data_IF_459237718494
#
_entry.id   IF_459237718494
#
_cell.length_a   1.000
_cell.length_b   1.000
_cell.length_c   1.000
_cell.angle_alpha   90.00
_cell.angle_beta   90.00
_cell.angle_gamma   90.00
#
_symmetry.space_group_name_H-M   'P 1'
#
loop_
_entity.id
_entity.type
_entity.pdbx_description
1 polymer ?
#
# COMPACT_ATOMS: atom_id res chain seq x y z
N UNK A 1 -25.64 4.44 -3.01
CA UNK A 1 -25.17 4.42 -1.02
C UNK A 1 -24.33 2.86 -0.98
N UNK A 2 -24.21 2.47 -1.65
CA UNK A 2 -23.20 1.15 -1.39
C UNK A 2 -21.75 1.48 -1.40
N UNK A 3 -21.42 2.31 -2.65
CA UNK A 3 -20.46 2.38 -3.47
C UNK A 3 -19.60 3.40 -2.36
N UNK A 4 -20.67 4.30 -1.72
CA UNK A 4 -20.51 5.30 -0.70
C UNK A 4 -19.55 4.56 0.52
N UNK A 5 -19.67 4.10 0.85
CA UNK A 5 -19.06 2.85 2.28
C UNK A 5 -18.17 2.68 1.85
N UNK A 6 -17.87 1.77 0.61
CA UNK A 6 -16.47 0.75 0.26
C UNK A 6 -15.88 1.84 0.17
N UNK A 7 -15.99 2.93 -0.70
CA UNK A 7 -14.95 3.92 -0.76
C UNK A 7 -14.58 4.57 0.67
N UNK A 8 -15.41 4.89 1.61
CA UNK A 8 -14.66 5.47 2.53
C UNK A 8 -14.07 4.61 3.70
N UNK A 9 -14.24 3.32 3.55
CA UNK A 9 -13.38 2.20 4.12
C UNK A 9 -12.13 2.07 3.42
N UNK A 10 -12.12 1.93 1.72
CA UNK A 10 -11.00 2.32 0.81
C UNK A 10 -10.09 3.10 1.59
N UNK A 11 -10.87 4.49 1.87
CA UNK A 11 -9.72 5.84 2.34
C UNK A 11 -9.00 5.73 3.44
N UNK A 12 -10.47 5.21 4.35
CA UNK A 12 -9.69 4.65 5.95
C UNK A 12 -8.27 3.83 6.13
N UNK A 13 -8.61 2.44 5.31
CA UNK A 13 -7.50 1.69 5.02
C UNK A 13 -6.05 2.12 4.97
N UNK A 14 -6.26 2.66 3.66
CA UNK A 14 -5.48 3.87 2.92
C UNK A 14 -4.75 4.45 3.15
N UNK A 15 -5.35 5.71 4.50
CA UNK A 15 -4.47 6.49 5.17
C UNK A 15 -4.12 5.52 6.44
N UNK A 16 -4.61 4.59 6.58
CA UNK A 16 -4.00 3.43 7.94
C UNK A 16 -2.55 3.06 7.54
N UNK A 17 -2.48 2.57 6.29
CA UNK A 17 -1.49 1.96 6.07
C UNK A 17 -0.44 3.10 5.44
N UNK A 18 -0.66 4.36 5.39
CA UNK A 18 0.21 5.31 4.75
C UNK A 18 0.77 5.79 5.87
N UNK A 19 0.16 6.25 7.17
CA UNK A 19 0.41 6.67 8.44
C UNK A 19 1.78 5.85 9.03
N UNK A 20 1.20 4.41 9.00
CA UNK A 20 2.18 3.01 9.50
C UNK A 20 3.47 3.03 8.55
N UNK A 21 3.26 2.81 7.22
CA UNK A 21 4.66 2.71 6.68
C UNK A 21 5.45 4.42 7.21
N UNK A 22 4.76 5.22 7.27
CA UNK A 22 5.27 6.91 7.61
C UNK A 22 6.40 6.53 9.15
N UNK A 23 5.35 6.04 9.88
CA UNK A 23 5.70 6.08 11.48
C UNK A 23 6.38 4.97 11.62
N UNK A 24 7.02 4.21 10.56
CA UNK A 24 7.19 2.88 11.59
C UNK A 24 8.46 2.51 9.83
N UNK A 25 9.69 3.16 10.00
CA UNK A 25 11.12 2.76 9.45
C UNK A 25 11.23 1.70 9.55
N UNK A 26 10.94 0.39 9.93
CA UNK A 26 10.99 -1.55 9.98
C UNK A 26 10.11 -2.13 9.16
N UNK A 27 10.50 -2.67 8.01
CA UNK A 27 9.60 -3.16 7.55
C UNK A 27 8.76 -4.43 7.74
N UNK A 28 9.31 -5.13 9.18
CA UNK A 28 8.71 -6.63 9.75
C UNK A 28 7.66 -6.10 10.29
N UNK A 29 7.95 -5.01 11.20
CA UNK A 29 6.52 -4.37 12.02
C UNK A 29 5.78 -4.06 11.08
N UNK A 30 5.79 -3.46 9.62
CA UNK A 30 4.78 -2.96 8.83
C UNK A 30 4.24 -4.25 8.34
N UNK A 31 4.91 -5.20 7.78
CA UNK A 31 4.25 -6.87 7.73
C UNK A 31 3.38 -7.27 8.34
N UNK A 32 3.31 -7.17 9.34
CA UNK A 32 2.63 -8.04 10.31
C UNK A 32 1.23 -7.34 10.69
N UNK A 33 1.65 -5.91 10.25
CA UNK A 33 0.18 -4.75 10.64
C UNK A 33 -0.57 -5.36 9.26
N UNK A 34 0.08 -5.23 7.93
CA UNK A 34 -0.75 -5.56 6.98
C UNK A 34 -1.51 -6.90 6.81
N UNK A 35 -0.99 -7.92 7.46
CA UNK A 35 -1.52 -9.24 7.66
C UNK A 35 -2.44 -9.34 8.84
N UNK A 36 -2.37 -8.02 9.53
CA UNK A 36 -3.96 -8.06 10.43
C UNK A 36 -4.80 -7.53 9.88
N UNK A 37 -4.86 -6.53 8.66
CA UNK A 37 -5.96 -5.72 7.77
C UNK A 37 -5.90 -6.89 6.39
N UNK A 38 -5.73 -8.02 6.86
CA UNK A 38 -6.16 -9.24 5.56
C UNK A 38 -4.97 -8.49 4.17
N UNK A 39 -4.11 -8.04 4.00
CA UNK A 39 -3.16 -7.85 3.34
C UNK A 39 -2.42 -9.11 3.12
N UNK A 40 -2.18 -9.82 1.68
CA UNK A 40 -2.06 -10.77 1.00
C UNK A 40 -0.45 -10.28 0.40
N UNK A 41 0.61 -11.50 0.78
CA UNK A 41 1.60 -10.94 0.26
C UNK A 41 1.84 -11.35 -1.60
N UNK A 42 1.73 -10.66 -2.26
CA UNK A 42 2.23 -10.99 -3.86
C UNK A 42 3.48 -10.97 -4.05
N UNK A 43 4.12 -10.41 -3.81
CA UNK A 43 5.68 -10.56 -3.96
C UNK A 43 6.15 -10.09 -2.28
N UNK A 44 7.21 -10.80 -1.87
CA UNK A 44 8.04 -9.86 -0.73
C UNK A 44 9.36 -10.38 -0.78
N UNK A 45 9.77 -9.26 -1.15
CA UNK A 45 11.76 -9.55 -2.17
C UNK A 45 12.39 -8.42 -0.74
N UNK A 46 13.35 -8.46 -0.91
CA UNK A 46 14.57 -7.24 0.18
C UNK A 46 14.48 -6.02 -0.61
N UNK A 47 14.28 -6.12 -1.85
CA UNK A 47 14.12 -4.34 -2.59
C UNK A 47 12.64 -4.24 -2.87
N UNK A 48 11.52 -5.30 -3.21
CA UNK A 48 10.49 -4.44 -3.35
C UNK A 48 9.51 -5.50 -2.36
N UNK A 49 8.61 -5.19 -1.84
CA UNK A 49 7.41 -5.83 -1.51
C UNK A 49 6.02 -5.74 -1.80
N UNK A 50 4.96 -5.87 -2.50
CA UNK A 50 3.59 -5.66 -3.15
C UNK A 50 3.03 -6.61 -2.38
N UNK A 51 1.70 -5.95 -1.61
CA UNK A 51 0.74 -6.67 -0.67
C UNK A 51 -0.45 -5.98 -1.56
N UNK A 52 -1.65 -7.12 -1.25
CA UNK A 52 -2.47 -6.80 -2.02
C UNK A 52 -3.68 -7.47 -0.77
N UNK A 53 -5.15 -6.24 -1.04
CA UNK A 53 -6.34 -6.11 -0.19
C UNK A 53 -6.91 -6.85 -1.31
N UNK A 54 -7.87 -8.28 -1.41
CA UNK A 54 -8.35 -8.03 -2.52
C UNK A 54 -9.98 -7.71 -2.32
N UNK A 55 -10.71 -7.98 -1.15
CA UNK A 55 -12.05 -7.90 -0.63
C UNK A 55 -12.33 -6.01 -0.63
N UNK A 56 -11.60 -4.80 -0.38
CA UNK A 56 -11.48 -3.74 -0.64
C UNK A 56 -10.19 -3.14 -2.27
N UNK A 57 -9.83 -4.44 -3.14
CA UNK A 57 -9.25 -3.99 -3.68
C UNK A 57 -8.22 -3.00 -3.80
N UNK A 58 -7.54 -3.02 -2.58
CA UNK A 58 -6.22 -1.90 -2.52
C UNK A 58 -5.55 -3.03 -2.82
N UNK A 59 -4.02 -2.60 -3.01
CA UNK A 59 -2.96 -2.62 -3.58
C UNK A 59 -1.49 -1.51 -2.72
N UNK A 60 -0.39 -2.14 -2.30
CA UNK A 60 0.13 -1.56 -1.17
C UNK A 60 1.88 -1.88 -2.23
N UNK A 61 2.55 -1.51 -2.82
CA UNK A 61 4.22 -1.11 -3.41
C UNK A 61 4.72 -0.53 -2.16
N UNK A 62 5.79 -1.46 -1.53
CA UNK A 62 6.81 -1.00 -0.78
C UNK A 62 8.18 -1.00 -1.94
N UNK A 63 9.12 -0.39 -1.85
CA UNK A 63 10.22 -0.47 -2.42
C UNK A 63 11.21 0.11 -1.47
N UNK A 64 12.24 -1.05 -0.87
CA UNK A 64 13.04 -0.96 0.44
C UNK A 64 14.47 -0.26 -0.57
N UNK A 65 14.70 0.25 0.02
CA UNK A 65 16.38 0.51 0.01
C UNK A 65 17.64 0.11 0.91
N UNK A 66 18.75 -0.24 0.38
CA UNK A 66 19.77 -1.50 1.02
C UNK A 66 20.38 -0.51 2.40
N UNK A 67 19.77 0.32 2.22
CA UNK A 67 20.25 0.43 4.01
C UNK A 67 19.10 0.94 5.13
N UNK A 68 18.17 -0.06 4.76
CA UNK A 68 17.09 -0.55 6.02
C UNK A 68 16.02 0.49 6.29
N UNK A 69 15.50 0.85 5.21
CA UNK A 69 14.25 2.69 5.37
C UNK A 69 13.89 1.91 3.89
N UNK A 70 12.56 2.67 3.51
CA UNK A 70 11.70 2.88 2.13
C UNK A 70 12.75 3.97 0.95
N UNK A 71 12.95 3.24 0.31
CA UNK A 71 13.21 4.21 -0.79
C UNK A 71 11.63 4.67 -1.17
N UNK A 72 10.23 4.26 -1.32
CA UNK A 72 9.58 5.02 -1.46
C UNK A 72 7.99 4.27 -1.40
N UNK A 73 7.09 4.09 -1.17
CA UNK A 73 5.64 3.34 -1.32
C UNK A 73 4.41 3.84 -2.05
N UNK A 74 3.82 3.38 -2.07
CA UNK A 74 2.33 3.62 -3.01
C UNK A 74 1.52 2.57 -2.82
N UNK A 75 0.24 3.19 -2.06
CA UNK A 75 -0.93 2.63 -1.89
C UNK A 75 -2.25 3.23 -2.47
N UNK A 76 -2.85 2.56 -3.39
CA UNK A 76 -3.60 2.72 -4.67
C UNK A 76 -4.80 1.51 -4.32
N UNK A 77 -6.17 1.82 -4.64
CA UNK A 77 -6.92 0.91 -5.17
C UNK A 77 -7.08 0.38 -7.10
N UNK A 78 -7.92 -0.49 -6.98
CA UNK A 78 -7.33 -1.41 -8.39
C UNK A 78 -8.15 -0.41 -9.61
N UNK A 79 -9.42 0.07 -8.87
CA UNK A 79 -10.08 1.15 -9.97
C UNK A 79 -9.18 2.84 -10.40
N UNK A 80 -8.61 2.97 -9.96
CA UNK A 80 -7.36 4.19 -9.91
C UNK A 80 -6.12 3.54 -10.79
N UNK A 81 -5.89 2.23 -10.52
CA UNK A 81 -4.75 1.41 -11.79
C UNK A 81 -5.71 1.26 -12.86
N UNK A 82 -7.04 1.38 -13.04
CA UNK A 82 -7.64 1.16 -14.50
C UNK A 82 -8.05 2.52 -14.88
N UNK A 83 -7.84 3.58 -14.76
CA UNK A 83 -8.13 5.16 -15.75
C UNK A 83 -6.93 5.15 -16.66
N UNK A 84 -7.28 5.67 -17.90
CA UNK A 84 -6.33 5.27 -19.21
C UNK A 84 -4.77 6.09 -19.16
N UNK A 85 -5.25 7.07 -18.35
CA UNK A 85 -3.64 7.40 -17.78
C UNK A 85 -3.12 7.30 -16.55
N UNK A 86 -3.59 6.49 -15.97
CA UNK A 86 -2.81 5.80 -14.57
C UNK A 86 -1.39 5.58 -14.86
N UNK A 87 -0.25 6.30 -15.73
CA UNK A 87 1.17 6.59 -15.42
C UNK A 87 1.64 6.28 -13.99
N UNK A 88 2.52 5.94 -13.62
CA UNK A 88 3.10 5.81 -12.57
C UNK A 88 3.76 6.92 -11.87
N UNK A 89 3.05 8.08 -12.00
CA UNK A 89 3.37 9.47 -11.92
C UNK A 89 2.87 10.08 -10.60
N UNK A 90 3.67 9.45 -9.24
CA UNK A 90 3.23 9.77 -7.25
C UNK A 90 4.61 8.86 -6.70
N UNK A 91 5.67 9.16 -7.31
CA UNK A 91 6.64 8.79 -6.24
C UNK A 91 6.82 9.92 -5.54
N UNK A 92 6.08 9.96 -4.21
CA UNK A 92 6.47 10.90 -3.33
C UNK A 92 7.93 10.49 -2.68
N UNK A 93 8.33 10.85 -3.49
CA UNK A 93 10.02 10.72 -2.96
C UNK A 93 10.33 12.67 -2.13
N UNK A 94 10.40 12.31 -0.86
CA UNK A 94 10.45 13.86 -0.23
C UNK A 94 11.70 13.65 0.97
#
# INVERSE_FOLDING_TARGET
MLGDVQAMQQRAVMVEVEEMIQSTPDYADVREALQSLNFIPERDNADIAIWVQPDLRIFVLLQMNLGGGYAGYKVATYDELGGPEGEFAGYNAR
#
